data_IF_929188239586
#
_entry.id   IF_929188239586
#
_cell.length_a   1.000
_cell.length_b   1.000
_cell.length_c   1.000
_cell.angle_alpha   90.00
_cell.angle_beta   90.00
_cell.angle_gamma   90.00
#
_symmetry.space_group_name_H-M   'P 1'
#
loop_
_entity.id
_entity.type
_entity.pdbx_description
1 polymer ?
#
# COMPACT_ATOMS: atom_id res chain seq x y z
N UNK A 1 -9.26 -0.16 -18.46
CA UNK A 1 -8.53 0.14 -17.71
C UNK A 1 -9.17 0.74 -16.22
N UNK A 2 -9.38 0.26 -15.40
CA UNK A 2 -10.08 0.99 -14.15
C UNK A 2 -9.11 1.20 -13.17
N UNK A 3 -9.42 2.49 -12.25
CA UNK A 3 -9.31 3.35 -11.19
C UNK A 3 -9.90 3.10 -9.91
N UNK A 4 -10.61 1.54 -9.76
CA UNK A 4 -11.02 1.51 -8.44
C UNK A 4 -9.26 0.72 -7.62
N UNK A 5 -9.72 0.93 -6.02
CA UNK A 5 -8.78 0.91 -5.13
C UNK A 5 -8.93 -0.59 -4.77
N UNK A 6 -7.35 -1.07 -5.17
CA UNK A 6 -7.09 -2.33 -5.53
C UNK A 6 -7.58 -3.61 -3.56
N UNK A 7 -6.88 -2.80 -3.10
CA UNK A 7 -7.51 -3.26 -1.05
C UNK A 7 -8.18 -2.66 -0.79
N UNK A 8 -8.64 -4.08 -0.34
CA UNK A 8 -10.08 -3.45 0.75
C UNK A 8 -9.49 -2.12 1.64
N UNK A 9 -10.68 -1.68 1.56
CA UNK A 9 -10.54 -0.50 3.08
C UNK A 9 -10.53 -0.91 4.01
N UNK A 10 -11.11 -1.73 4.38
CA UNK A 10 -11.72 -2.08 5.61
C UNK A 10 -10.13 -2.87 6.71
N UNK A 11 -9.34 -4.38 6.06
CA UNK A 11 -7.91 -4.41 6.55
C UNK A 11 -7.17 -3.44 6.56
N UNK A 12 -7.26 -2.64 5.41
CA UNK A 12 -5.86 -1.56 4.96
C UNK A 12 -5.81 -0.45 5.96
N UNK A 13 -7.28 0.19 6.76
CA UNK A 13 -7.60 0.81 7.63
C UNK A 13 -7.22 0.08 8.96
N UNK A 14 -7.17 -0.87 9.12
CA UNK A 14 -6.83 -2.02 10.31
C UNK A 14 -5.12 -1.40 10.19
N UNK A 15 -4.55 -2.13 9.49
CA UNK A 15 -2.93 -2.25 9.69
C UNK A 15 -2.36 -0.39 9.35
N UNK A 16 -3.32 0.07 9.34
CA UNK A 16 -2.68 1.87 8.97
C UNK A 16 -2.87 2.15 10.77
N UNK A 17 -4.13 2.00 11.51
CA UNK A 17 -3.75 2.23 12.82
C UNK A 17 -3.18 1.77 13.53
N UNK A 18 -2.89 0.00 13.31
CA UNK A 18 -1.86 -0.28 14.48
C UNK A 18 -0.34 -0.27 14.07
N UNK A 19 -0.18 0.40 12.83
CA UNK A 19 1.01 0.98 12.72
C UNK A 19 1.22 2.28 13.53
N UNK A 20 -0.11 3.24 13.41
CA UNK A 20 -0.24 4.36 14.16
C UNK A 20 0.22 4.25 15.48
N UNK A 21 -0.34 3.43 16.06
CA UNK A 21 -0.63 2.69 17.66
C UNK A 21 1.22 2.33 17.84
N UNK A 22 1.81 2.67 17.34
CA UNK A 22 3.80 1.78 17.58
C UNK A 22 4.07 3.20 17.87
N UNK A 23 3.57 4.27 16.69
CA UNK A 23 3.95 5.60 17.00
C UNK A 23 3.89 6.54 17.41
N UNK A 24 2.63 6.02 18.41
CA UNK A 24 1.88 7.18 19.41
C UNK A 24 1.69 6.65 20.15
N UNK A 25 2.73 5.85 21.03
CA UNK A 25 2.77 5.46 22.81
C UNK A 25 1.84 4.27 22.89
N UNK A 26 0.69 3.95 22.24
CA UNK A 26 -0.32 3.56 22.25
C UNK A 26 -1.48 4.14 22.64
N UNK A 27 -1.30 5.65 22.12
CA UNK A 27 -2.75 6.52 21.76
C UNK A 27 -3.25 6.02 20.50
N UNK A 28 -4.82 5.89 20.99
CA UNK A 28 -5.63 5.97 19.45
C UNK A 28 -5.80 6.89 19.51
N UNK A 29 -5.47 7.45 17.79
CA UNK A 29 -6.45 8.75 17.30
C UNK A 29 -7.22 7.96 16.18
N UNK A 30 -8.02 9.56 16.22
CA UNK A 30 -9.34 9.05 15.07
C UNK A 30 -8.88 9.67 13.81
N UNK A 31 -9.39 8.80 12.77
CA UNK A 31 -8.71 8.80 11.51
C UNK A 31 -9.89 9.69 10.38
N UNK A 32 -9.86 10.64 9.90
CA UNK A 32 -10.52 10.90 9.12
C UNK A 32 -10.89 10.24 8.15
N UNK A 33 -12.20 9.59 7.67
CA UNK A 33 -12.23 8.86 6.27
C UNK A 33 -11.23 9.49 5.33
N UNK A 34 -11.12 10.65 4.95
CA UNK A 34 -10.68 11.13 3.50
C UNK A 34 -9.09 10.91 4.32
N UNK A 35 -8.61 10.88 4.82
CA UNK A 35 -6.76 10.24 5.55
C UNK A 35 -6.84 9.26 5.16
N UNK A 36 -7.40 8.42 5.31
CA UNK A 36 -6.74 6.78 5.14
C UNK A 36 -7.76 6.69 3.46
N UNK A 37 -8.28 7.16 2.72
CA UNK A 37 -8.49 7.12 1.64
C UNK A 37 -7.31 7.43 0.60
N UNK A 38 -6.60 9.08 1.12
CA UNK A 38 -5.35 9.61 0.56
C UNK A 38 -4.46 8.53 0.93
N UNK A 39 -4.27 7.87 1.92
CA UNK A 39 -3.29 6.83 2.09
C UNK A 39 -3.36 5.88 1.20
N UNK A 40 -4.24 4.65 1.10
CA UNK A 40 -4.70 4.04 0.54
C UNK A 40 -4.78 4.31 -1.01
N UNK A 41 -4.77 5.54 -1.34
CA UNK A 41 -4.67 6.04 -2.91
C UNK A 41 -2.79 5.95 -3.15
N UNK A 42 -2.37 6.57 -2.38
CA UNK A 42 -0.98 6.81 -2.56
C UNK A 42 -0.21 5.41 -2.12
N UNK A 43 -0.56 4.62 -1.39
CA UNK A 43 0.01 3.15 -0.72
C UNK A 43 0.14 2.42 -2.48
N UNK A 44 -1.58 2.17 -2.50
CA UNK A 44 -1.74 1.43 -4.35
C UNK A 44 -1.02 1.97 -5.39
N UNK A 45 -0.73 3.21 -5.56
CA UNK A 45 0.01 3.82 -6.35
C UNK A 45 1.58 3.70 -6.23
N UNK A 46 2.11 3.70 -5.23
CA UNK A 46 3.48 3.43 -4.68
C UNK A 46 3.70 1.83 -5.20
N UNK A 47 2.83 1.09 -4.49
CA UNK A 47 3.00 -0.19 -4.72
C UNK A 47 3.56 -0.73 -6.26
N UNK A 48 2.19 -0.24 -7.06
CA UNK A 48 1.84 -0.83 -8.90
C UNK A 48 3.31 -0.40 -8.65
N UNK A 49 3.58 1.08 -9.51
CA UNK A 49 4.89 1.12 -9.55
C UNK A 49 6.33 0.77 -9.44
N UNK A 50 6.53 0.59 -7.88
CA UNK A 50 7.19 -0.42 -7.56
C UNK A 50 7.48 -1.95 -7.91
N UNK A 51 6.40 -2.27 -7.99
CA UNK A 51 6.47 -3.96 -9.05
C UNK A 51 6.65 -3.92 -10.47
N UNK A 52 5.65 -2.44 -10.97
CA UNK A 52 6.27 -2.35 -12.40
C UNK A 52 8.02 -2.28 -12.89
N UNK A 53 8.48 -1.45 -11.71
CA UNK A 53 10.23 -1.39 -11.82
C UNK A 53 11.12 -2.79 -11.21
N UNK A 54 9.98 -3.45 -10.22
CA UNK A 54 10.69 -5.06 -9.91
C UNK A 54 10.88 -5.59 -11.31
N UNK A 55 9.47 -5.95 -11.94
CA UNK A 55 9.42 -6.72 -13.01
C UNK A 55 10.54 -6.43 -13.92
N UNK A 56 10.65 -5.19 -14.16
CA UNK A 56 12.12 -4.98 -15.42
C UNK A 56 13.20 -5.19 -14.76
N UNK A 57 13.50 -5.16 -13.34
CA UNK A 57 14.62 -6.12 -12.93
C UNK A 57 14.81 -7.50 -13.41
N UNK A 58 13.80 -7.93 -13.04
CA UNK A 58 13.00 -9.85 -13.43
C UNK A 58 13.23 -10.03 -14.63
N UNK A 59 12.91 -8.76 -15.77
CA UNK A 59 12.96 -9.46 -17.21
C UNK A 59 14.68 -9.09 -17.43
N UNK A 60 15.28 -7.92 -16.75
CA UNK A 60 16.80 -8.16 -17.31
C UNK A 60 17.55 -9.43 -16.83
N UNK A 61 16.82 -9.98 -15.58
CA UNK A 61 17.54 -11.30 -15.24
C UNK A 61 17.08 -12.44 -16.00
N UNK A 62 16.10 -12.31 -17.99
CA UNK A 62 16.10 -13.30 -18.17
C UNK A 62 14.54 -14.26 -17.29
N UNK A 63 14.07 -13.45 -16.61
CA UNK A 63 13.25 -13.91 -15.86
C UNK A 63 11.76 -13.68 -16.00
N UNK A 64 10.83 -14.59 -15.89
CA UNK A 64 9.48 -13.82 -16.42
C UNK A 64 8.83 -13.98 -14.90
N UNK A 65 9.20 -14.77 -13.80
CA UNK A 65 8.31 -14.67 -12.46
C UNK A 65 9.12 -13.93 -11.49
N UNK A 66 8.47 -12.76 -11.12
CA UNK A 66 9.08 -11.74 -9.91
C UNK A 66 9.45 -12.54 -8.96
N UNK A 67 10.52 -12.11 -8.22
CA UNK A 67 11.40 -12.87 -6.77
C UNK A 67 11.65 -11.61 -5.50
N UNK A 68 11.76 -11.71 -4.67
CA UNK A 68 12.20 -11.25 -3.36
C UNK A 68 13.67 -10.37 -3.87
#
# INVERSE_FOLDING_TARGET
SSTALLLRRQPFARVVREICLLFTRGVDYKWQAMALLALQEAAEAFLVHLLEDAYLCSLHARRVTLYP
#
